data_IF_708743016871
#
_entry.id   IF_708743016871
#
_cell.length_a   1.000
_cell.length_b   1.000
_cell.length_c   1.000
_cell.angle_alpha   90.00
_cell.angle_beta   90.00
_cell.angle_gamma   90.00
#
_symmetry.space_group_name_H-M   'P 1'
#
loop_
_entity.id
_entity.type
_entity.pdbx_description
1 polymer ?
#
# COMPACT_ATOMS: atom_id res chain seq x y z
N UNK A 1 -16.25 9.43 -4.74
CA UNK A 1 -14.64 9.19 -5.56
C UNK A 1 -14.18 8.58 -4.25
N UNK A 2 -13.92 7.21 -4.02
CA UNK A 2 -14.12 6.79 -2.46
C UNK A 2 -13.70 5.38 -2.92
N UNK A 3 -14.01 4.16 -3.71
CA UNK A 3 -13.97 3.17 -3.74
C UNK A 3 -12.69 2.71 -4.40
N UNK A 4 -12.01 3.25 -4.86
CA UNK A 4 -10.51 2.96 -5.29
C UNK A 4 -9.73 2.75 -3.30
N UNK A 5 -10.26 3.79 -2.54
CA UNK A 5 -9.13 4.09 -1.26
C UNK A 5 -9.42 2.40 -0.65
N UNK A 6 -10.99 2.49 -0.37
CA UNK A 6 -10.79 0.72 0.47
C UNK A 6 -10.81 -0.40 -0.18
N UNK A 7 -10.31 -0.32 -1.46
CA UNK A 7 -9.95 -1.81 -2.55
C UNK A 7 -8.10 -1.52 -2.00
N UNK A 8 -8.14 -0.50 -1.78
CA UNK A 8 -6.14 -0.94 -1.12
C UNK A 8 -5.99 -1.02 -0.15
N UNK A 9 -6.81 -0.35 0.57
CA UNK A 9 -6.32 -0.86 2.52
C UNK A 9 -7.06 -2.16 2.29
N UNK A 10 -8.00 -3.11 2.16
CA UNK A 10 -8.17 -3.89 1.84
C UNK A 10 -7.23 -5.36 1.03
N UNK A 11 -6.67 -4.57 0.25
CA UNK A 11 -5.76 -5.60 -0.68
C UNK A 11 -4.60 -5.90 0.24
N UNK A 12 -4.16 -6.90 0.03
CA UNK A 12 -2.86 -7.39 0.51
C UNK A 12 -1.79 -6.83 -0.26
N UNK A 13 -0.29 -6.74 0.39
CA UNK A 13 0.63 -6.18 0.00
C UNK A 13 1.27 -6.68 -1.61
N UNK A 14 1.16 -7.97 -0.87
CA UNK A 14 1.59 -8.95 -2.42
C UNK A 14 0.94 -8.54 -3.50
N UNK A 15 -0.54 -8.39 -2.85
CA UNK A 15 -1.22 -8.36 -4.32
C UNK A 15 -1.16 -7.14 -5.37
N UNK A 16 -0.90 -5.87 -4.22
CA UNK A 16 -0.87 -4.56 -4.94
C UNK A 16 0.47 -4.78 -5.47
N UNK A 17 1.42 -4.96 -4.88
CA UNK A 17 2.92 -4.90 -6.01
C UNK A 17 2.73 -6.03 -7.11
N UNK A 18 2.19 -7.13 -7.16
CA UNK A 18 2.02 -7.87 -8.00
C UNK A 18 1.38 -7.12 -9.66
N UNK A 19 0.26 -6.64 -9.37
CA UNK A 19 -0.66 -5.45 -9.97
C UNK A 19 0.22 -4.52 -10.41
N UNK A 20 0.62 -3.32 -9.02
CA UNK A 20 1.52 -2.31 -9.34
C UNK A 20 2.74 -2.16 -8.86
N UNK A 21 3.71 -2.63 -9.57
CA UNK A 21 5.03 -2.52 -9.36
C UNK A 21 5.52 -1.12 -8.78
N UNK A 22 4.66 -0.16 -9.31
CA UNK A 22 5.12 1.47 -8.26
C UNK A 22 5.03 1.62 -7.21
N UNK A 23 3.99 0.62 -6.49
CA UNK A 23 3.83 0.81 -5.28
C UNK A 23 4.61 0.72 -4.35
N UNK A 24 5.51 -0.21 -4.62
CA UNK A 24 6.67 -0.97 -3.90
C UNK A 24 7.66 0.07 -3.81
N UNK A 25 8.08 1.07 -4.10
CA UNK A 25 8.89 2.68 -4.32
C UNK A 25 8.17 3.06 -3.18
N UNK A 26 7.08 2.96 -2.52
CA UNK A 26 5.88 4.02 -1.76
C UNK A 26 6.33 3.25 -0.37
N UNK A 27 5.75 1.90 -0.54
CA UNK A 27 6.06 1.06 0.62
C UNK A 27 7.76 1.57 1.02
N UNK A 28 8.71 1.00 0.42
CA UNK A 28 9.71 1.75 0.96
C UNK A 28 10.04 2.58 1.37
N UNK A 29 9.35 3.50 0.82
CA UNK A 29 9.62 4.92 0.63
C UNK A 29 8.89 5.67 2.62
N UNK A 30 8.09 5.07 2.98
CA UNK A 30 6.87 5.15 3.92
C UNK A 30 7.48 3.84 5.02
N UNK A 31 9.18 3.09 4.62
CA UNK A 31 9.32 2.27 5.42
C UNK A 31 8.53 1.01 6.04
N UNK A 32 7.35 0.57 5.41
CA UNK A 32 7.12 -0.46 5.32
C UNK A 32 7.48 -1.62 5.24
N UNK A 33 8.11 -2.96 6.25
CA UNK A 33 8.62 -3.87 6.32
C UNK A 33 7.40 -5.33 5.54
N UNK A 34 7.57 -4.99 4.21
CA UNK A 34 6.69 -5.90 3.08
C UNK A 34 7.50 -7.10 2.80
N UNK A 35 8.34 -7.57 3.50
CA UNK A 35 9.01 -8.70 3.24
C UNK A 35 8.72 -9.46 4.26
N UNK A 36 8.32 -9.56 5.87
CA UNK A 36 7.98 -10.09 6.65
C UNK A 36 6.48 -10.60 6.53
N UNK A 37 5.64 -9.83 5.88
CA UNK A 37 3.78 -8.96 6.22
C UNK A 37 3.37 -9.33 4.47
N UNK A 38 3.39 -10.02 3.42
CA UNK A 38 3.12 -9.99 2.18
C UNK A 38 1.44 -10.51 2.20
N UNK A 39 1.42 -11.40 3.10
CA UNK A 39 -0.35 -11.79 3.24
C UNK A 39 -1.33 -10.88 4.29
N UNK A 40 -0.51 -10.00 4.58
CA UNK A 40 -0.84 -8.57 5.62
C UNK A 40 -1.36 -7.66 4.69
N UNK A 41 -2.98 -6.79 4.79
CA UNK A 41 -3.32 -5.88 4.51
C UNK A 41 -2.49 -4.48 4.95
N UNK A 42 -2.34 -4.00 3.36
CA UNK A 42 -1.89 -2.37 3.87
C UNK A 42 -2.10 -1.46 4.97
N UNK A 43 -3.29 -1.99 5.72
CA UNK A 43 -3.87 -1.71 7.02
C UNK A 43 -3.22 -2.30 8.08
N UNK A 44 -2.99 -3.35 8.09
CA UNK A 44 -2.15 -4.34 9.11
C UNK A 44 -0.90 -4.08 9.04
N UNK A 45 0.02 -3.70 7.51
CA UNK A 45 1.18 -3.34 7.71
C UNK A 45 1.59 -1.70 8.43
N UNK A 46 0.47 -0.55 7.93
CA UNK A 46 0.54 0.55 8.60
C UNK A 46 0.54 0.42 9.77
N UNK A 47 -0.21 -0.20 10.23
CA UNK A 47 -0.65 -0.45 11.89
C UNK A 47 0.31 -1.26 12.73
N UNK A 48 1.18 -2.04 12.44
CA UNK A 48 2.42 -2.93 12.55
C UNK A 48 3.31 -2.17 12.26
N UNK A 49 3.80 -1.25 11.31
CA UNK A 49 4.76 -0.66 11.41
C UNK A 49 5.06 0.99 11.76
N UNK A 50 3.26 1.32 12.58
CA UNK A 50 3.12 2.49 13.16
C UNK A 50 3.10 3.61 12.37
N UNK A 51 3.01 3.33 11.22
CA UNK A 51 2.85 4.23 9.29
C UNK A 51 1.38 4.43 9.98
N UNK A 52 1.11 6.15 9.22
CA UNK A 52 -0.13 6.63 8.62
C UNK A 52 -1.05 6.21 7.33
N UNK A 53 -1.42 5.38 8.06
CA UNK A 53 -2.78 4.33 7.06
C UNK A 53 -2.93 5.43 5.69
N UNK A 54 -3.61 6.02 5.85
CA UNK A 54 -4.21 7.63 5.38
C UNK A 54 -3.17 8.09 4.52
N UNK A 55 -1.85 8.68 5.17
CA UNK A 55 -1.15 9.00 4.67
C UNK A 55 -0.28 8.18 3.52
N UNK A 56 -0.24 6.87 3.50
CA UNK A 56 0.02 5.51 2.93
C UNK A 56 -0.75 5.53 1.89
N UNK A 57 -2.24 5.36 1.71
CA UNK A 57 -3.31 4.72 1.09
C UNK A 57 -3.08 5.96 -0.10
N UNK A 58 -3.10 7.39 0.15
CA UNK A 58 -3.18 8.28 -0.60
C UNK A 58 -1.89 8.40 -1.56
N UNK A 59 -0.36 8.38 -0.80
CA UNK A 59 0.68 7.71 -1.64
C UNK A 59 0.49 6.89 -2.84
N UNK A 60 0.11 5.15 -2.26
CA UNK A 60 -0.16 4.34 -2.93
C UNK A 60 -1.21 4.81 -3.61
N UNK A 61 -2.23 5.50 -3.97
CA UNK A 61 -3.28 5.53 -4.98
C UNK A 61 -2.25 6.72 -6.10
N UNK A 62 -1.80 7.58 -5.37
CA UNK A 62 -0.99 8.45 -6.30
C UNK A 62 -0.15 7.52 -7.12
N UNK A 63 0.70 6.77 -6.85
CA UNK A 63 1.63 5.97 -7.58
C UNK A 63 1.14 5.17 -8.48
N UNK A 64 -0.52 5.08 -8.31
CA UNK A 64 -1.25 3.82 -9.26
C UNK A 64 -1.78 4.66 -10.12
N UNK A 65 -2.03 5.88 -9.74
CA UNK A 65 -2.33 6.89 -11.12
C UNK A 65 -1.28 7.82 -11.58
N UNK A 66 -0.32 7.93 -11.28
CA UNK A 66 1.02 8.42 -12.25
C UNK A 66 1.27 7.23 -12.99
N UNK A 67 1.01 6.02 -12.60
CA UNK A 67 2.04 4.89 -13.66
C UNK A 67 0.62 4.08 -14.45
N UNK A 68 -0.57 4.81 -14.73
CA UNK A 68 -1.54 4.77 -15.79
C UNK A 68 -1.22 5.71 -16.90
#
# INVERSE_FOLDING_TARGET
MTGLVFAIEDSSVDALMARHPATMAVFNAFGVDTCCGAHSSVREAAARDGVDEAALVAALRRAIEDAQ
#
